data_IF_714415343462
#
_entry.id   IF_714415343462
#
_cell.length_a   1.000
_cell.length_b   1.000
_cell.length_c   1.000
_cell.angle_alpha   90.00
_cell.angle_beta   90.00
_cell.angle_gamma   90.00
#
_symmetry.space_group_name_H-M   'P 1'
#
loop_
_entity.id
_entity.type
_entity.pdbx_description
1 polymer ?
#
# COMPACT_ATOMS: atom_id res chain seq x y z
N UNK A 1 -4.62 7.79 -8.69
CA UNK A 1 -5.21 8.69 -7.51
C UNK A 1 -5.40 7.59 -6.65
N UNK A 2 -5.29 7.89 -5.10
CA UNK A 2 -5.19 6.90 -4.14
C UNK A 2 -6.63 7.27 -3.51
N UNK A 3 -6.93 6.52 -2.83
CA UNK A 3 -8.37 6.75 -2.21
C UNK A 3 -8.26 5.44 -0.28
N UNK A 4 -9.06 5.84 0.45
CA UNK A 4 -8.81 5.56 1.86
C UNK A 4 -9.51 3.59 1.06
N UNK A 5 -8.72 2.68 1.80
CA UNK A 5 -8.78 1.23 1.30
C UNK A 5 -8.32 0.84 0.28
N UNK A 6 -7.83 1.24 -0.39
CA UNK A 6 -6.66 0.91 -1.40
C UNK A 6 -5.82 -0.07 -1.20
N UNK A 7 -5.06 -0.98 -1.67
CA UNK A 7 -4.64 -1.61 -1.39
C UNK A 7 -3.10 -1.19 -1.78
N UNK A 8 -1.91 -0.76 -1.51
CA UNK A 8 -0.77 -0.55 -2.45
C UNK A 8 0.80 -1.24 -2.02
N UNK A 9 1.15 -1.09 -2.93
CA UNK A 9 2.75 -1.69 -2.63
C UNK A 9 3.81 -0.69 -2.83
N UNK A 10 4.43 -0.73 -1.85
CA UNK A 10 5.83 -0.05 -1.53
C UNK A 10 7.23 -0.66 -2.85
N UNK A 11 7.19 0.55 -3.82
CA UNK A 11 8.04 -0.19 -4.96
C UNK A 11 9.39 -0.21 -4.97
N UNK A 12 9.61 0.77 -4.15
CA UNK A 12 11.36 0.14 -3.25
C UNK A 12 11.87 -1.76 -2.74
N UNK A 13 10.90 -1.82 -1.44
CA UNK A 13 11.03 -3.24 -0.91
C UNK A 13 9.40 -4.28 -1.11
N UNK A 14 8.77 -3.65 -1.84
CA UNK A 14 7.66 -4.66 -2.19
C UNK A 14 6.30 -4.69 -0.61
N UNK A 15 6.84 -4.17 0.26
CA UNK A 15 6.30 -3.66 1.63
C UNK A 15 4.87 -3.31 1.09
N UNK A 16 3.52 -4.15 1.57
CA UNK A 16 2.18 -4.05 0.97
C UNK A 16 1.39 -3.31 2.29
N UNK A 17 0.67 -2.51 2.10
CA UNK A 17 -0.38 -1.98 2.93
C UNK A 17 -2.06 -1.39 2.47
N UNK A 18 -2.18 -0.91 3.32
CA UNK A 18 -3.52 -0.20 2.88
C UNK A 18 -3.64 1.60 3.44
N UNK A 19 -4.04 1.92 2.20
CA UNK A 19 -4.28 3.53 2.20
C UNK A 19 -5.36 3.97 3.77
N UNK A 20 -4.66 4.97 4.44
CA UNK A 20 -6.11 5.12 5.82
C UNK A 20 -6.31 6.51 5.36
N UNK A 21 -5.22 7.15 5.16
CA UNK A 21 -5.38 8.44 4.48
C UNK A 21 -4.86 9.55 3.34
N UNK A 22 -5.12 9.96 2.41
CA UNK A 22 -4.58 11.21 2.00
C UNK A 22 -4.29 12.53 1.96
N UNK A 23 -3.37 12.67 1.91
CA UNK A 23 -2.74 14.16 2.08
C UNK A 23 -2.12 14.75 0.81
N UNK A 24 -2.54 16.12 0.17
CA UNK A 24 -1.62 16.28 -1.11
C UNK A 24 -1.11 14.97 -1.20
N UNK A 25 0.34 15.06 -1.83
CA UNK A 25 0.47 13.96 -2.61
C UNK A 25 1.34 12.99 -1.28
N UNK A 26 0.97 12.56 -0.91
CA UNK A 26 1.24 11.51 0.21
C UNK A 26 -0.01 10.46 0.74
N UNK A 27 0.11 9.75 0.99
CA UNK A 27 -0.83 8.77 1.72
C UNK A 27 0.13 8.49 3.02
N UNK A 28 -1.05 8.43 3.75
CA UNK A 28 -0.99 7.66 5.48
C UNK A 28 -1.28 5.69 4.96
N UNK A 29 -0.28 5.19 4.98
CA UNK A 29 -0.93 3.37 4.75
C UNK A 29 -0.34 3.27 6.12
N UNK A 30 -1.36 2.02 6.50
CA UNK A 30 -0.83 0.72 7.12
C UNK A 30 -0.50 -0.12 6.63
N UNK A 31 1.14 -0.58 6.93
CA UNK A 31 1.30 -1.58 6.35
C UNK A 31 1.47 -2.93 7.39
N UNK A 32 1.76 -3.99 6.69
CA UNK A 32 1.63 -5.41 7.30
C UNK A 32 2.31 -5.60 8.65
N UNK A 33 3.22 -5.34 9.02
CA UNK A 33 3.96 -4.76 9.59
C UNK A 33 2.97 -3.87 11.23
N UNK A 34 1.96 -3.82 11.00
CA UNK A 34 1.34 -2.85 11.99
C UNK A 34 1.79 -1.47 11.99
N UNK A 35 3.19 -1.26 11.36
CA UNK A 35 3.28 0.05 11.31
C UNK A 35 3.17 0.86 10.18
N UNK A 36 2.53 2.20 10.94
CA UNK A 36 1.43 3.45 10.23
C UNK A 36 2.90 4.33 9.77
N UNK A 37 2.96 4.78 8.25
CA UNK A 37 4.02 5.82 7.71
C UNK A 37 3.51 6.54 6.71
N UNK A 38 3.65 7.75 6.55
CA UNK A 38 3.24 8.63 4.94
C UNK A 38 4.34 8.13 3.73
N UNK A 39 3.67 7.98 2.90
CA UNK A 39 4.34 7.47 1.79
C UNK A 39 4.01 8.26 0.45
N UNK A 40 5.23 8.90 -0.37
CA UNK A 40 5.02 9.42 -1.55
C UNK A 40 3.97 8.78 -2.83
N UNK A 41 3.06 8.99 -3.24
CA UNK A 41 2.50 8.93 -4.97
C UNK A 41 3.32 8.04 -5.67
N UNK A 42 4.62 8.84 -5.86
CA UNK A 42 5.17 7.85 -6.21
C UNK A 42 6.06 6.66 -5.89
N UNK A 43 6.33 6.32 -4.84
CA UNK A 43 6.48 5.14 -4.60
C UNK A 43 5.80 4.41 -4.08
N UNK A 44 3.99 4.09 -4.43
CA UNK A 44 3.40 3.41 -4.12
C UNK A 44 2.72 3.06 -5.26
N UNK A 45 2.46 1.54 -5.45
CA UNK A 45 1.84 1.42 -7.03
C UNK A 45 0.68 0.48 -6.62
N UNK A 46 -0.62 1.12 -6.79
CA UNK A 46 -1.96 0.54 -6.67
C UNK A 46 -1.84 -1.03 -6.82
N UNK A 47 -2.42 -2.17 -5.57
CA UNK A 47 -2.93 -3.33 -6.32
C UNK A 47 -4.13 -4.00 -6.34
N UNK A 48 -4.50 -4.72 -6.88
CA UNK A 48 -6.03 -5.73 -6.12
C UNK A 48 -5.75 -6.45 -4.96
N UNK A 49 -6.78 -6.60 -4.77
CA UNK A 49 -6.96 -8.00 -3.64
C UNK A 49 -6.33 -9.22 -4.24
N UNK A 50 -6.56 -9.20 -5.92
CA UNK A 50 -5.76 -10.83 -6.29
C UNK A 50 -4.88 -10.88 -6.42
N UNK A 51 -3.87 -9.51 -6.38
CA UNK A 51 -2.66 -9.71 -6.50
C UNK A 51 -2.16 -9.69 -5.22
N UNK A 52 -2.83 -9.42 -4.08
CA UNK A 52 -2.21 -9.22 -2.55
C UNK A 52 -2.36 -10.98 -2.21
N UNK A 53 -3.74 -10.77 -2.45
CA UNK A 53 -3.70 -12.80 -2.14
C UNK A 53 -3.11 -13.58 -2.72
N UNK A 54 -2.65 -13.83 -3.93
CA UNK A 54 -1.22 -14.23 -4.97
C UNK A 54 0.17 -13.90 -4.15
N UNK A 55 0.46 -13.09 -3.52
CA UNK A 55 1.81 -12.65 -2.89
C UNK A 55 2.11 -13.48 -1.57
N UNK A 56 0.66 -13.73 -0.59
CA UNK A 56 0.46 -14.70 0.56
C UNK A 56 0.00 -15.94 0.22
N UNK A 57 0.08 -16.30 -0.94
CA UNK A 57 -0.14 -18.12 -1.10
C UNK A 57 1.29 -18.74 -1.34
N UNK A 58 1.33 -19.21 -0.66
CA UNK A 58 2.06 -20.23 -0.82
C UNK A 58 1.99 -21.51 -2.05
N UNK A 59 3.05 -21.13 -2.90
CA UNK A 59 3.41 -22.40 -4.25
C UNK A 59 3.74 -23.73 -3.57
#
# INVERSE_FOLDING_TARGET
MFSIGNYVMFSLDGAVGTVMETKDNHCLVAWEDRVCSWASFDLLRKISCAELIQLFTPK
#
